data_IF_470562726597
#
_entry.id   IF_470562726597
#
_cell.length_a   1.000
_cell.length_b   1.000
_cell.length_c   1.000
_cell.angle_alpha   90.00
_cell.angle_beta   90.00
_cell.angle_gamma   90.00
#
_symmetry.space_group_name_H-M   'P 1'
#
loop_
_entity.id
_entity.type
_entity.pdbx_description
1 polymer ?
#
# COMPACT_ATOMS: atom_id res chain seq x y z
N UNK A 1 3.74 -13.01 12.36
CA UNK A 1 3.46 -12.46 10.99
C UNK A 1 3.30 -10.54 11.05
N UNK A 2 4.06 -9.76 10.57
CA UNK A 2 3.83 -8.79 11.35
C UNK A 2 3.03 -7.47 11.38
N UNK A 3 2.06 -7.38 12.13
CA UNK A 3 0.76 -7.25 12.84
C UNK A 3 1.05 -5.22 12.54
N UNK A 4 1.79 -4.74 12.43
CA UNK A 4 2.28 -3.38 11.57
C UNK A 4 2.13 -3.29 10.53
N UNK A 5 2.56 -3.89 8.91
CA UNK A 5 2.40 -4.02 7.61
C UNK A 5 0.88 -4.71 8.01
N UNK A 6 0.43 -5.27 8.15
CA UNK A 6 -0.93 -6.01 8.32
C UNK A 6 -1.97 -4.49 8.39
N UNK A 7 -1.79 -3.91 9.03
CA UNK A 7 -2.76 -2.73 9.80
C UNK A 7 -2.22 -1.80 8.92
N UNK A 8 -0.74 -1.56 8.18
CA UNK A 8 -0.62 -0.43 7.05
C UNK A 8 -1.35 -0.77 5.61
N UNK A 9 -1.57 -2.32 5.23
CA UNK A 9 -2.18 -2.38 4.02
C UNK A 9 -3.06 -2.29 4.21
N UNK A 10 -4.08 -3.22 5.26
CA UNK A 10 -5.56 -2.64 5.20
C UNK A 10 -5.79 -1.21 5.77
N UNK A 11 -4.85 -0.12 5.58
CA UNK A 11 -5.02 1.27 6.00
C UNK A 11 -4.84 1.72 4.34
N UNK A 12 -4.33 1.03 3.66
CA UNK A 12 -3.97 0.96 2.12
C UNK A 12 -2.78 2.53 1.79
N UNK A 13 -2.10 2.65 3.18
CA UNK A 13 -0.77 2.85 3.16
C UNK A 13 0.51 2.45 2.95
N UNK A 14 0.36 1.05 2.61
CA UNK A 14 1.78 0.31 1.65
C UNK A 14 0.40 -0.78 0.87
N UNK A 15 1.66 -0.84 -0.18
CA UNK A 15 1.07 -2.08 -1.68
C UNK A 15 1.80 -3.29 -0.95
N UNK A 16 0.99 -4.68 -0.72
CA UNK A 16 1.87 -5.84 -1.19
C UNK A 16 2.08 -6.74 -2.52
N UNK A 17 3.07 -6.93 -2.81
CA UNK A 17 3.38 -7.57 -4.06
C UNK A 17 4.12 -8.79 -3.91
N UNK A 18 3.70 -9.87 -4.49
CA UNK A 18 4.52 -11.41 -4.56
C UNK A 18 5.67 -11.32 -5.41
N UNK A 19 6.60 -11.14 -5.43
CA UNK A 19 7.66 -10.99 -6.63
C UNK A 19 8.00 -12.84 -6.73
N UNK A 20 7.54 -13.57 -8.05
CA UNK A 20 7.48 -14.96 -8.05
C UNK A 20 8.96 -14.88 -9.02
N UNK A 21 10.13 -15.78 -8.07
CA UNK A 21 11.40 -15.99 -8.71
C UNK A 21 11.16 -17.38 -9.06
N UNK A 22 12.31 -17.30 -10.27
CA UNK A 22 12.24 -18.28 -11.08
C UNK A 22 13.56 -19.72 -10.13
N UNK A 23 14.44 -19.00 -9.28
CA UNK A 23 14.88 -19.47 -8.86
C UNK A 23 14.85 -19.37 -7.25
N UNK A 24 14.66 -19.68 -6.26
CA UNK A 24 14.45 -19.21 -4.98
C UNK A 24 13.13 -19.28 -4.59
N UNK A 25 12.69 -19.20 -3.30
CA UNK A 25 11.68 -18.54 -2.44
C UNK A 25 11.38 -17.46 -2.99
N UNK A 26 9.75 -17.68 -3.37
CA UNK A 26 9.04 -16.10 -3.32
C UNK A 26 9.34 -15.51 -2.18
N UNK A 27 9.46 -13.91 -2.66
CA UNK A 27 9.26 -12.71 -1.63
C UNK A 27 8.38 -11.59 -1.52
N UNK A 28 7.96 -11.44 -0.60
CA UNK A 28 6.87 -10.83 -0.25
C UNK A 28 7.55 -9.13 0.11
N UNK A 29 6.91 -8.45 -0.84
CA UNK A 29 7.70 -6.99 -1.08
C UNK A 29 6.58 -6.00 -0.96
N UNK A 30 6.86 -5.28 0.15
CA UNK A 30 5.81 -4.30 0.79
C UNK A 30 6.75 -2.56 0.29
N UNK A 31 5.87 -1.47 -0.57
CA UNK A 31 5.66 -0.60 -1.28
C UNK A 31 5.06 0.50 -0.68
N UNK A 32 5.81 1.76 -0.08
CA UNK A 32 5.20 2.97 0.76
C UNK A 32 4.09 3.45 -0.12
N UNK A 33 2.67 3.55 -0.07
CA UNK A 33 1.55 4.10 -0.74
C UNK A 33 1.03 5.33 -0.49
N UNK A 34 1.91 6.30 -0.21
CA UNK A 34 1.75 7.51 0.24
C UNK A 34 2.97 8.47 -0.08
N UNK A 35 3.07 10.21 -0.05
CA UNK A 35 4.46 10.57 -0.12
C UNK A 35 4.17 11.25 0.99
N UNK A 36 2.92 11.65 2.03
CA UNK A 36 2.93 12.54 3.19
C UNK A 36 2.10 12.38 3.74
N UNK A 37 1.93 12.26 5.10
CA UNK A 37 0.58 11.77 6.10
C UNK A 37 0.64 13.61 7.14
N UNK A 38 -0.78 14.25 6.99
CA UNK A 38 -0.59 15.23 7.77
C UNK A 38 -1.58 14.46 8.89
N UNK A 39 -1.31 15.40 9.86
CA UNK A 39 -1.97 14.77 11.29
C UNK A 39 -2.45 16.14 12.18
N UNK A 40 -3.75 16.16 12.55
CA UNK A 40 -3.94 17.68 12.96
C UNK A 40 -4.89 17.31 14.08
N UNK A 41 -5.12 18.45 14.74
CA UNK A 41 -6.68 18.83 15.33
C UNK A 41 -6.24 20.30 15.31
N UNK A 42 -7.79 20.85 14.69
CA UNK A 42 -8.05 22.20 14.41
C UNK A 42 -8.66 22.90 16.13
N UNK A 43 -8.53 23.99 15.64
CA UNK A 43 -9.15 25.37 16.38
C UNK A 43 -10.70 24.75 17.40
N UNK A 44 -11.26 24.12 16.52
CA UNK A 44 -12.57 23.22 17.27
C UNK A 44 -12.55 21.72 17.59
N UNK A 45 -10.88 22.19 18.21
CA UNK A 45 -10.48 19.94 18.46
C UNK A 45 -11.09 18.97 17.58
N UNK A 46 -11.65 19.18 16.36
CA UNK A 46 -11.57 18.95 15.16
C UNK A 46 -10.61 17.59 14.28
N UNK A 47 -10.32 16.37 15.04
CA UNK A 47 -9.23 15.87 14.38
C UNK A 47 -9.34 15.90 13.00
N UNK A 48 -8.28 16.23 12.49
CA UNK A 48 -7.82 16.08 10.78
C UNK A 48 -6.84 14.62 10.31
N UNK A 49 -7.21 14.27 9.28
CA UNK A 49 -6.08 13.24 8.50
C UNK A 49 -6.20 13.65 7.22
N UNK A 50 -4.89 13.73 6.70
CA UNK A 50 -4.69 14.14 5.04
C UNK A 50 -3.65 12.79 4.75
N UNK A 51 -3.83 12.38 3.66
CA UNK A 51 -2.64 11.29 3.18
C UNK A 51 -2.25 12.30 1.92
N UNK A 52 -1.32 12.45 1.36
CA UNK A 52 -0.73 12.75 0.06
C UNK A 52 -0.49 11.53 -1.00
N UNK A 53 -1.16 10.72 -1.97
CA UNK A 53 -0.50 10.06 -2.93
C UNK A 53 0.36 9.90 -4.02
N UNK A 54 1.61 8.94 -4.23
CA UNK A 54 2.38 9.52 -5.17
C UNK A 54 1.77 9.54 -6.32
N UNK A 55 1.97 10.44 -7.82
CA UNK A 55 1.49 9.92 -8.70
C UNK A 55 1.59 8.79 -9.36
N UNK A 56 0.97 8.16 -9.73
CA UNK A 56 0.99 6.31 -10.47
C UNK A 56 1.30 6.76 -11.76
N UNK A 57 2.04 5.79 -11.90
CA UNK A 57 1.83 5.78 -13.58
C UNK A 57 1.40 4.60 -13.80
N UNK A 58 1.13 4.93 -14.98
CA UNK A 58 0.16 3.77 -16.27
C UNK A 58 0.38 2.64 -15.59
N UNK A 59 1.90 2.23 -15.55
CA UNK A 59 2.51 0.92 -15.48
C UNK A 59 2.09 0.33 -13.92
N UNK A 60 2.23 1.16 -13.19
CA UNK A 60 1.65 1.00 -11.19
C UNK A 60 0.11 0.38 -11.30
N UNK A 61 -1.13 1.13 -12.33
CA UNK A 61 -1.84 0.55 -12.81
C UNK A 61 -1.91 -1.12 -12.87
N UNK A 62 -0.93 -1.17 -14.03
CA UNK A 62 -0.73 -2.70 -14.76
C UNK A 62 -0.67 -3.96 -12.99
N UNK A 63 0.40 -3.42 -12.48
CA UNK A 63 0.55 -4.04 -11.39
C UNK A 63 -0.67 -4.72 -10.41
N UNK A 64 -1.54 -3.49 -10.52
CA UNK A 64 -2.64 -3.79 -9.35
C UNK A 64 -3.60 -4.38 -10.62
N UNK A 65 -4.03 -4.60 -11.32
CA UNK A 65 -4.79 -5.52 -12.24
C UNK A 65 -4.14 -7.09 -12.03
N UNK A 66 -3.12 -7.28 -12.04
CA UNK A 66 -2.78 -8.35 -11.77
C UNK A 66 -2.73 -9.05 -10.45
N UNK A 67 -2.42 -8.17 -9.89
CA UNK A 67 -2.94 -8.98 -8.35
C UNK A 67 -4.29 -9.68 -7.89
N UNK A 68 -4.93 -8.80 -8.22
CA UNK A 68 -6.89 -8.77 -8.25
C UNK A 68 -6.91 -10.17 -8.68
N UNK A 69 -6.48 -10.54 -10.24
CA UNK A 69 -6.68 -11.33 -10.85
C UNK A 69 -6.04 -12.77 -10.03
N UNK A 70 -5.44 -12.81 -9.34
CA UNK A 70 -5.07 -14.27 -8.41
C UNK A 70 -5.39 -14.47 -7.05
N UNK A 71 -6.61 -13.52 -6.58
CA UNK A 71 -7.28 -13.44 -5.66
C UNK A 71 -8.53 -14.28 -6.47
N UNK A 72 -8.74 -15.48 -7.78
CA UNK A 72 -9.90 -15.81 -8.23
C UNK A 72 -9.34 -17.08 -8.76
N UNK A 73 -8.21 -17.70 -8.56
CA UNK A 73 -7.94 -18.91 -8.64
C UNK A 73 -7.57 -19.64 -7.59
#
# INVERSE_FOLDING_TARGET
MYRKLELLRDADLVKEYTEVRRDGPNVTLYERNFTNISVGIDEADEFTLEIDRPEESPEDRLATFWSEMKKES
#
